data_IF_719764159879
#
_entry.id   IF_719764159879
#
_cell.length_a   1.000
_cell.length_b   1.000
_cell.length_c   1.000
_cell.angle_alpha   90.00
_cell.angle_beta   90.00
_cell.angle_gamma   90.00
#
_symmetry.space_group_name_H-M   'P 1'
#
loop_
_entity.id
_entity.type
_entity.pdbx_description
1 polymer ?
#
# COMPACT_ATOMS: atom_id res chain seq x y z
N UNK A 1 18.05 -7.47 -19.84
CA UNK A 1 18.07 -6.99 -18.65
C UNK A 1 16.32 -6.30 -19.15
N UNK A 2 15.59 -6.58 -18.13
CA UNK A 2 14.40 -5.64 -17.99
C UNK A 2 14.85 -4.33 -17.46
N UNK A 3 13.95 -3.34 -17.82
CA UNK A 3 14.67 -1.77 -17.43
C UNK A 3 13.33 -1.07 -16.22
N UNK A 4 12.20 -2.72 -15.74
CA UNK A 4 11.53 -2.12 -14.98
C UNK A 4 11.59 -3.43 -14.07
N UNK A 5 11.35 -3.06 -12.74
CA UNK A 5 11.24 -4.31 -11.66
C UNK A 5 9.93 -5.04 -11.98
N UNK A 6 8.92 -4.47 -12.51
CA UNK A 6 7.37 -4.43 -12.14
C UNK A 6 6.28 -4.09 -13.28
N UNK A 7 5.73 -4.34 -13.64
CA UNK A 7 4.51 -3.59 -14.56
C UNK A 7 3.36 -3.98 -13.83
N UNK A 8 2.24 -3.35 -13.82
CA UNK A 8 0.89 -3.28 -13.59
C UNK A 8 0.03 -3.05 -14.74
N UNK A 9 -0.26 -4.40 -15.39
CA UNK A 9 -0.61 -4.39 -16.98
C UNK A 9 -1.91 -3.97 -17.23
N UNK A 10 -2.57 -3.76 -17.92
CA UNK A 10 -4.04 -3.30 -18.78
C UNK A 10 -4.84 -2.42 -17.60
N UNK A 11 -4.08 -2.27 -16.45
CA UNK A 11 -5.19 -2.01 -15.33
C UNK A 11 -6.26 -0.50 -15.53
N UNK A 12 -7.11 -0.22 -14.94
CA UNK A 12 -7.79 0.88 -14.94
C UNK A 12 -7.22 2.04 -13.66
N UNK A 13 -6.13 2.73 -13.84
CA UNK A 13 -5.28 3.45 -12.79
C UNK A 13 -6.53 4.76 -12.50
N UNK A 14 -5.97 5.13 -10.78
CA UNK A 14 -6.79 6.18 -10.45
C UNK A 14 -5.35 7.27 -10.28
N UNK A 15 -5.61 8.54 -11.10
CA UNK A 15 -4.32 9.56 -11.11
C UNK A 15 -5.11 10.71 -10.59
N UNK A 16 -5.09 11.73 -9.64
CA UNK A 16 -5.25 12.57 -10.22
C UNK A 16 -6.62 13.40 -10.61
N UNK A 17 -7.65 12.52 -9.93
CA UNK A 17 -8.84 12.63 -10.24
C UNK A 17 -9.23 12.03 -11.81
N UNK A 18 -8.48 11.32 -12.11
CA UNK A 18 -8.80 11.00 -13.88
C UNK A 18 -8.93 9.46 -13.65
N UNK A 19 -9.39 8.33 -14.15
CA UNK A 19 -9.58 6.97 -14.21
C UNK A 19 -8.95 6.72 -15.49
N UNK A 20 -7.77 6.19 -16.10
CA UNK A 20 -6.71 6.08 -17.58
C UNK A 20 -6.98 4.89 -17.12
N UNK A 21 -6.90 3.88 -18.42
CA UNK A 21 -7.13 2.32 -18.53
C UNK A 21 -5.29 2.59 -19.11
N UNK A 22 -4.08 2.05 -18.68
CA UNK A 22 -2.47 1.98 -18.95
C UNK A 22 -1.75 1.35 -18.03
N UNK A 23 -0.82 0.44 -18.29
CA UNK A 23 0.34 0.22 -17.74
C UNK A 23 1.08 1.11 -16.80
N UNK A 24 1.50 0.43 -15.69
CA UNK A 24 2.21 0.88 -14.54
C UNK A 24 3.69 0.50 -14.36
N UNK A 25 4.48 1.01 -14.50
CA UNK A 25 5.97 0.55 -14.55
C UNK A 25 6.66 1.38 -13.04
N UNK A 26 7.35 0.06 -12.61
CA UNK A 26 7.76 0.07 -11.26
C UNK A 26 9.11 -0.08 -11.69
N UNK A 27 10.13 0.72 -11.19
CA UNK A 27 11.55 0.39 -10.50
C UNK A 27 11.99 0.94 -9.45
N UNK A 28 12.78 0.40 -8.74
CA UNK A 28 13.17 0.64 -7.64
C UNK A 28 12.58 1.13 -6.59
N UNK A 29 11.54 0.32 -6.35
CA UNK A 29 9.94 0.57 -5.72
C UNK A 29 9.61 1.88 -6.03
N UNK A 30 9.94 2.73 -7.07
CA UNK A 30 9.19 4.10 -7.60
C UNK A 30 8.30 3.67 -8.72
N UNK A 31 7.36 3.84 -9.08
CA UNK A 31 6.54 4.45 -10.36
C UNK A 31 7.04 5.51 -10.98
N UNK A 32 7.82 5.03 -12.45
CA UNK A 32 8.67 5.85 -12.71
C UNK A 32 7.76 5.52 -14.63
N UNK A 33 7.18 4.76 -15.19
CA UNK A 33 6.19 5.11 -16.11
C UNK A 33 4.56 4.69 -16.45
N UNK A 34 4.18 5.45 -17.02
CA UNK A 34 2.81 5.16 -17.39
C UNK A 34 2.59 4.96 -18.93
N UNK A 35 1.69 4.21 -19.68
CA UNK A 35 1.65 3.41 -21.10
C UNK A 35 1.31 2.09 -21.48
N UNK A 36 1.81 1.61 -22.72
CA UNK A 36 1.98 0.55 -23.14
C UNK A 36 3.79 0.35 -23.05
N UNK A 37 3.69 -0.60 -22.09
CA UNK A 37 4.96 -1.57 -21.23
C UNK A 37 4.99 -2.43 -21.56
N UNK A 38 6.26 -3.40 -22.04
CA UNK A 38 5.85 -4.84 -22.38
C UNK A 38 7.69 -5.41 -21.66
N UNK A 39 8.38 -4.63 -21.00
CA UNK A 39 9.53 -5.30 -20.53
C UNK A 39 9.38 -5.38 -18.82
N UNK A 40 9.41 -6.19 -18.40
CA UNK A 40 9.69 -6.18 -16.87
C UNK A 40 10.34 -7.79 -16.13
N UNK A 41 10.75 -7.27 -14.85
CA UNK A 41 11.37 -8.94 -14.12
C UNK A 41 9.83 -9.49 -14.02
N UNK A 42 8.87 -8.82 -13.31
CA UNK A 42 7.60 -9.35 -13.03
C UNK A 42 6.66 -8.59 -14.14
N UNK A 43 5.34 -9.11 -14.16
CA UNK A 43 4.13 -8.60 -14.63
C UNK A 43 2.97 -8.92 -14.42
N UNK A 44 1.87 -8.15 -13.79
CA UNK A 44 0.81 -8.56 -12.82
C UNK A 44 -0.31 -8.13 -13.83
N UNK A 45 -0.94 -9.20 -14.34
CA UNK A 45 -2.26 -8.84 -15.28
C UNK A 45 -3.61 -7.92 -14.46
N UNK A 46 -3.66 -7.06 -14.50
CA UNK A 46 -4.62 -6.21 -13.74
C UNK A 46 -5.85 -5.71 -14.67
N UNK A 47 -6.06 -6.75 -15.66
CA UNK A 47 -6.96 -6.48 -16.73
C UNK A 47 -8.51 -6.73 -16.02
N UNK A 48 -9.50 -5.84 -16.12
CA UNK A 48 -10.77 -5.51 -15.34
C UNK A 48 -10.05 -5.06 -13.76
N UNK A 49 -9.25 -4.70 -13.57
CA UNK A 49 -9.29 -4.12 -12.27
C UNK A 49 -8.95 -2.66 -11.86
N UNK A 50 -9.25 -2.44 -11.08
CA UNK A 50 -9.21 -0.94 -10.57
C UNK A 50 -7.38 -0.74 -9.50
N UNK A 51 -6.73 0.03 -10.31
CA UNK A 51 -5.21 0.19 -9.65
C UNK A 51 -5.30 1.58 -8.61
N UNK A 52 -5.64 1.60 -7.47
CA UNK A 52 -5.45 2.98 -6.68
C UNK A 52 -3.85 3.16 -6.10
N UNK A 53 -3.56 4.58 -5.54
CA UNK A 53 -2.99 4.50 -4.69
C UNK A 53 -2.52 3.69 -3.56
N UNK A 54 -2.01 3.08 -2.49
CA UNK A 54 -1.84 2.43 -1.18
C UNK A 54 -3.05 4.02 -0.59
N UNK A 55 -3.77 3.05 0.42
CA UNK A 55 -4.52 3.74 0.89
C UNK A 55 -4.16 4.31 2.36
N UNK A 56 -4.19 5.15 3.16
CA UNK A 56 -3.92 5.65 4.58
C UNK A 56 -4.79 5.64 5.80
N UNK A 57 -4.88 4.71 6.35
CA UNK A 57 -5.97 5.36 7.81
C UNK A 57 -5.34 6.26 8.74
N UNK A 58 -6.27 6.78 9.06
CA UNK A 58 -5.93 8.27 9.21
C UNK A 58 -6.34 8.03 10.94
N UNK A 59 -7.00 7.03 11.54
CA UNK A 59 -8.04 6.19 12.68
C UNK A 59 -7.84 5.41 12.97
N UNK A 60 -6.63 4.20 13.27
CA UNK A 60 -6.68 3.26 13.26
C UNK A 60 -5.89 2.86 15.59
N UNK A 61 -6.87 2.11 15.91
CA UNK A 61 -6.65 1.59 17.10
C UNK A 61 -5.58 0.20 17.27
N UNK A 62 -4.70 -0.15 17.28
CA UNK A 62 -4.06 -1.23 17.18
C UNK A 62 -3.99 -1.68 18.98
N UNK A 63 -3.64 -2.56 19.24
CA UNK A 63 -4.07 -2.87 20.75
C UNK A 63 -2.56 -3.01 21.37
N UNK A 64 -1.50 -3.16 20.89
CA UNK A 64 0.07 -2.99 21.46
C UNK A 64 0.29 -1.15 21.07
N UNK A 65 0.86 -1.21 22.39
CA UNK A 65 1.21 -1.88 23.81
C UNK A 65 -0.02 -2.08 24.46
N UNK A 66 -0.51 -3.41 25.68
CA UNK A 66 -1.42 -3.20 26.47
C UNK A 66 -2.52 -4.00 26.42
N UNK A 67 -2.64 -4.51 24.84
CA UNK A 67 -3.88 -5.10 24.76
C UNK A 67 -3.48 -6.00 23.56
N UNK A 68 -2.13 -6.39 23.51
CA UNK A 68 -1.49 -7.77 22.67
C UNK A 68 -2.70 -9.10 22.28
N UNK A 69 -3.23 -9.30 23.55
CA UNK A 69 -3.95 -10.63 23.82
C UNK A 69 -5.82 -10.61 22.65
N UNK A 70 -5.66 -9.23 21.79
CA UNK A 70 -6.30 -8.96 21.47
C UNK A 70 -6.06 -8.74 19.77
N UNK A 71 -4.94 -7.92 19.18
CA UNK A 71 -3.98 -8.10 18.25
C UNK A 71 -2.83 -7.38 18.23
N UNK A 72 -1.56 -7.98 18.10
CA UNK A 72 -0.37 -7.60 17.91
C UNK A 72 -0.34 -6.14 16.58
N UNK A 73 1.09 -5.26 16.71
CA UNK A 73 1.00 -4.62 15.96
C UNK A 73 1.19 -5.63 14.31
N UNK A 74 2.49 -6.53 14.57
CA UNK A 74 2.81 -7.84 13.76
C UNK A 74 1.75 -8.16 13.06
N UNK A 75 0.07 -8.50 13.55
CA UNK A 75 -0.90 -9.08 13.26
C UNK A 75 -2.02 -7.86 12.15
N UNK A 76 -2.00 -6.83 13.27
CA UNK A 76 -2.96 -5.86 12.79
C UNK A 76 -2.32 -4.96 11.56
N UNK A 77 -0.78 -5.20 11.34
CA UNK A 77 -0.18 -4.24 9.87
C UNK A 77 0.09 -5.08 8.70
N UNK A 78 0.21 -6.85 9.29
CA UNK A 78 -0.03 -7.93 7.71
C UNK A 78 -1.51 -7.56 7.52
N UNK A 79 -2.60 -7.55 8.34
CA UNK A 79 -3.72 -6.98 7.72
C UNK A 79 -4.12 -5.90 6.92
N UNK A 80 -3.45 -4.85 7.79
CA UNK A 80 -3.46 -3.46 7.05
C UNK A 80 -3.30 -3.98 5.51
N UNK A 81 -2.27 -4.63 5.46
CA UNK A 81 -1.15 -4.56 4.36
C UNK A 81 -2.03 -5.41 3.19
N UNK A 82 -2.75 -6.19 3.51
CA UNK A 82 -3.67 -7.33 2.81
C UNK A 82 -4.79 -6.37 2.42
N UNK A 83 -5.20 -5.54 2.83
CA UNK A 83 -6.24 -4.77 3.15
C UNK A 83 -5.95 -3.35 2.00
N UNK A 84 -4.42 -3.56 1.57
CA UNK A 84 -4.49 -2.17 0.30
C UNK A 84 -3.89 -0.73 1.52
N UNK A 85 -3.78 -1.08 2.68
CA UNK A 85 -3.27 0.10 3.88
C UNK A 85 -1.81 0.00 3.66
N UNK A 86 -1.04 1.23 3.44
CA UNK A 86 0.04 1.54 3.10
C UNK A 86 0.72 2.45 4.50
N UNK A 87 -0.28 2.84 5.04
CA UNK A 87 -0.05 3.67 6.33
C UNK A 87 -0.99 4.05 7.24
N UNK A 88 -0.26 4.34 8.79
CA UNK A 88 -1.49 3.99 9.32
C UNK A 88 -1.46 5.24 10.76
N UNK A 89 -2.83 6.39 11.20
CA UNK A 89 -2.32 7.12 12.39
C UNK A 89 -2.73 6.25 13.32
N UNK A 90 -1.91 5.75 13.95
CA UNK A 90 -2.25 4.93 15.69
C UNK A 90 -2.90 6.14 16.90
N UNK A 91 -3.84 5.54 16.92
CA UNK A 91 -4.21 6.56 18.30
C UNK A 91 -3.99 5.93 19.61
N UNK A 92 -3.59 7.02 20.44
CA UNK A 92 -2.73 6.83 20.99
C UNK A 92 -3.22 6.30 22.82
N UNK A 93 -4.65 5.52 23.04
CA UNK A 93 -5.19 5.49 23.97
C UNK A 93 -4.37 3.62 23.65
N UNK A 94 -3.37 3.46 24.31
CA UNK A 94 -3.24 1.84 24.60
C UNK A 94 -2.21 2.05 25.83
N UNK A 95 -1.95 0.90 26.81
CA UNK A 95 -1.43 0.91 27.74
C UNK A 95 -0.29 0.81 27.76
N UNK A 96 0.76 1.10 28.20
CA UNK A 96 0.37 2.64 29.03
C UNK A 96 0.31 3.90 27.28
N UNK A 97 0.05 4.80 27.53
CA UNK A 97 -0.57 5.78 26.21
C UNK A 97 0.46 5.82 25.41
N UNK A 98 0.45 5.66 24.20
CA UNK A 98 1.76 6.62 23.37
C UNK A 98 1.53 7.77 23.32
N UNK A 99 3.09 8.31 23.18
CA UNK A 99 3.13 9.67 23.18
C UNK A 99 4.37 10.23 22.15
N UNK A 100 4.26 11.42 22.24
CA UNK A 100 5.74 12.11 21.38
C UNK A 100 6.71 11.33 22.13
N UNK A 101 6.67 11.65 23.12
CA UNK A 101 8.50 10.73 23.58
C UNK A 101 8.83 9.66 23.59
N UNK A 102 7.34 8.78 23.12
CA UNK A 102 7.66 7.18 23.26
C UNK A 102 8.32 6.77 21.75
N UNK A 103 8.55 7.40 20.86
CA UNK A 103 8.13 7.74 19.60
C UNK A 103 9.71 7.91 18.86
#
# INVERSE_FOLDING_TARGET
MSDLDLILKSGTVFLRNERIETDVGVKNGKIVSFGSLDNAEEVIDCKNLFVFPGLIDTQCHFREPGGEHKETLETGTKSAALGGIVGIFEMPNTNPLLSLIHI
#
